data_IF_029834075546
#
_entry.id   IF_029834075546
#
_cell.length_a   1.000
_cell.length_b   1.000
_cell.length_c   1.000
_cell.angle_alpha   90.00
_cell.angle_beta   90.00
_cell.angle_gamma   90.00
#
_symmetry.space_group_name_H-M   'P 1'
#
loop_
_entity.id
_entity.type
_entity.pdbx_description
1 polymer ?
#
# COMPACT_ATOMS: atom_id res chain seq x y z
N UNK A 1 -3.67 -13.01 -7.42
CA UNK A 1 -4.05 -13.32 -6.50
C UNK A 1 -4.10 -15.13 -6.45
N UNK A 2 -4.68 -15.40 -7.35
CA UNK A 2 -5.25 -17.05 -7.38
C UNK A 2 -4.08 -18.07 -7.18
N UNK A 3 -3.13 -17.79 -8.03
CA UNK A 3 -1.48 -18.24 -8.52
C UNK A 3 -0.75 -17.97 -7.13
N UNK A 4 -0.92 -16.81 -6.73
CA UNK A 4 -0.35 -17.04 -5.28
C UNK A 4 -1.33 -17.58 -4.20
N UNK A 5 -1.94 -18.47 -4.15
CA UNK A 5 -2.30 -19.42 -3.15
C UNK A 5 -4.00 -18.79 -2.36
N UNK A 6 -4.27 -17.66 -2.90
CA UNK A 6 -5.58 -17.17 -2.48
C UNK A 6 -6.55 -18.23 -3.38
N UNK A 7 -7.16 -18.99 -2.33
CA UNK A 7 -8.37 -19.95 -2.34
C UNK A 7 -9.65 -19.19 -2.92
N UNK A 8 -10.83 -18.70 -4.04
CA UNK A 8 -11.40 -17.77 -4.40
C UNK A 8 -12.95 -18.47 -3.54
N UNK A 9 -12.79 -19.91 -2.91
CA UNK A 9 -14.22 -20.06 -2.33
C UNK A 9 -14.18 -19.66 -1.31
N UNK A 10 -12.81 -19.13 -0.38
CA UNK A 10 -12.88 -19.13 0.75
C UNK A 10 -12.37 -16.78 0.95
N UNK A 11 -12.10 -16.52 -0.47
CA UNK A 11 -11.64 -15.24 -0.37
C UNK A 11 -12.50 -14.75 -1.64
N UNK A 12 -13.39 -13.35 -0.85
CA UNK A 12 -14.18 -12.73 -2.23
C UNK A 12 -13.13 -12.06 -2.46
N UNK A 13 -12.43 -12.41 -4.21
CA UNK A 13 -12.20 -11.54 -4.88
C UNK A 13 -13.05 -10.61 -6.02
N UNK A 14 -12.82 -9.52 -6.31
CA UNK A 14 -13.29 -8.66 -6.90
C UNK A 14 -12.91 -7.35 -7.74
N UNK A 15 -13.77 -6.95 -8.72
CA UNK A 15 -13.11 -5.79 -9.33
C UNK A 15 -13.53 -4.67 -8.61
N UNK A 16 -12.46 -3.92 -8.17
CA UNK A 16 -13.12 -2.39 -7.59
C UNK A 16 -13.87 -1.52 -8.57
N UNK A 17 -13.96 -1.60 -9.98
CA UNK A 17 -14.40 -0.82 -10.87
C UNK A 17 -16.27 -1.39 -10.83
N UNK A 18 -16.30 -2.80 -10.66
CA UNK A 18 -17.59 -3.16 -10.39
C UNK A 18 -18.63 -2.96 -9.05
N UNK A 19 -18.16 -1.80 -8.46
CA UNK A 19 -18.54 -1.85 -7.27
C UNK A 19 -18.61 -0.12 -7.15
N UNK A 20 -19.74 0.46 -7.62
CA UNK A 20 -19.78 1.90 -7.79
C UNK A 20 -19.72 2.72 -6.09
N UNK A 21 -20.12 1.64 -5.06
CA UNK A 21 -19.91 2.55 -3.94
C UNK A 21 -18.63 3.07 -3.21
N UNK A 22 -17.83 2.32 -3.77
CA UNK A 22 -16.35 2.67 -3.32
C UNK A 22 -16.40 4.62 -3.80
N UNK A 23 -16.49 4.92 -5.33
CA UNK A 23 -16.41 6.28 -5.89
C UNK A 23 -17.55 7.23 -5.04
N UNK A 24 -18.36 6.43 -4.74
CA UNK A 24 -19.67 7.35 -3.85
C UNK A 24 -19.50 7.61 -2.15
N UNK A 25 -18.71 6.60 -1.19
CA UNK A 25 -17.98 6.77 -0.24
C UNK A 25 -17.01 7.92 -0.20
N UNK A 26 -15.94 7.37 -1.39
CA UNK A 26 -14.81 8.50 -1.47
C UNK A 26 -15.08 9.76 -1.74
N UNK A 27 -16.59 9.87 -2.31
CA UNK A 27 -16.81 11.51 -2.54
C UNK A 27 -17.87 12.00 -1.13
N UNK A 28 -17.99 11.41 -0.02
CA UNK A 28 -18.53 11.63 0.95
C UNK A 28 -17.39 12.07 2.03
N UNK A 29 -16.44 10.85 1.91
CA UNK A 29 -14.95 11.45 2.87
C UNK A 29 -14.38 12.18 2.03
N UNK A 30 -14.30 12.84 0.68
CA UNK A 30 -13.79 14.20 0.65
C UNK A 30 -14.54 15.35 1.15
N UNK A 31 -16.03 15.10 1.24
CA UNK A 31 -16.71 16.19 2.03
C UNK A 31 -16.34 16.08 3.71
N UNK A 32 -15.79 15.26 4.30
CA UNK A 32 -15.27 14.68 5.49
C UNK A 32 -13.92 15.35 5.93
N UNK A 33 -13.12 14.21 5.32
CA UNK A 33 -11.75 15.02 5.33
C UNK A 33 -11.55 16.28 5.18
N UNK A 34 -9.92 16.81 5.59
CA UNK A 34 -9.72 18.05 5.76
C UNK A 34 -8.16 18.06 4.82
N UNK A 35 -8.56 19.14 4.35
CA UNK A 35 -7.22 19.28 2.96
C UNK A 35 -6.24 19.50 3.56
N UNK A 36 -5.50 19.84 4.92
CA UNK A 36 -4.74 20.19 5.48
C UNK A 36 -4.06 18.89 6.09
N UNK A 37 -4.78 17.39 6.08
CA UNK A 37 -4.47 16.09 6.13
C UNK A 37 -3.88 15.99 4.66
N UNK A 38 -4.59 15.40 4.11
CA UNK A 38 -4.05 15.55 2.49
C UNK A 38 -2.93 15.90 2.10
N UNK A 39 -2.59 17.44 2.53
CA UNK A 39 -1.68 18.21 2.32
C UNK A 39 -0.03 18.17 2.82
N UNK A 40 -0.88 16.67 3.94
CA UNK A 40 0.53 16.42 4.61
C UNK A 40 0.80 14.98 4.57
N UNK A 41 0.02 14.08 3.33
CA UNK A 41 0.45 13.11 2.73
C UNK A 41 2.24 13.05 2.55
N UNK A 42 2.85 12.09 2.80
CA UNK A 42 4.00 11.80 2.20
C UNK A 42 4.30 11.61 0.43
N UNK A 43 3.12 10.67 0.06
CA UNK A 43 3.19 10.45 -1.11
C UNK A 43 2.55 11.55 -2.20
N UNK A 44 1.70 12.51 -1.73
CA UNK A 44 1.53 13.44 -2.60
C UNK A 44 2.72 14.53 -2.23
N UNK A 45 3.55 14.74 -1.96
CA UNK A 45 4.86 15.57 -1.79
C UNK A 45 5.68 14.87 -2.46
N UNK A 46 6.03 13.54 -2.56
CA UNK A 46 6.76 13.30 -3.46
C UNK A 46 6.04 13.19 -4.91
N UNK A 47 5.19 12.94 -5.07
CA UNK A 47 4.24 12.72 -6.54
C UNK A 47 4.37 14.30 -7.05
N UNK A 48 3.66 15.23 -6.00
CA UNK A 48 3.64 16.62 -6.78
C UNK A 48 4.69 17.38 -7.40
N UNK A 49 6.36 16.86 -6.63
CA UNK A 49 7.37 17.57 -6.95
C UNK A 49 7.32 19.26 -6.53
N UNK A 50 7.93 19.87 -7.35
CA UNK A 50 7.66 21.45 -7.01
C UNK A 50 6.73 22.57 -7.43
N UNK A 51 5.84 21.90 -8.50
CA UNK A 51 4.60 22.73 -8.99
C UNK A 51 3.98 22.13 -8.48
N UNK A 52 3.48 22.28 -7.13
CA UNK A 52 2.63 21.35 -6.65
C UNK A 52 0.76 21.90 -7.34
N UNK A 53 1.01 22.96 -8.44
CA UNK A 53 -0.17 23.28 -9.02
C UNK A 53 -0.66 22.68 -10.40
N UNK A 54 0.45 21.90 -10.91
CA UNK A 54 -0.05 21.02 -11.44
C UNK A 54 -0.01 19.37 -11.49
N UNK A 55 -0.19 19.32 -10.24
CA UNK A 55 -1.14 18.25 -10.03
C UNK A 55 -2.24 18.08 -9.91
N UNK A 56 -2.43 16.77 -10.70
CA UNK A 56 -3.90 16.44 -10.48
C UNK A 56 -4.92 16.05 -8.82
N UNK A 57 -6.42 16.87 -9.17
CA UNK A 57 -6.84 16.94 -8.01
C UNK A 57 -6.62 14.82 -7.39
N UNK A 58 -6.93 14.06 -8.10
CA UNK A 58 -6.69 13.13 -7.77
C UNK A 58 -5.55 12.71 -7.51
N UNK A 59 -4.74 12.68 -7.84
CA UNK A 59 -2.98 12.64 -6.82
C UNK A 59 -2.74 12.70 -5.29
N UNK A 60 -3.80 14.13 -5.24
CA UNK A 60 -4.55 14.68 -3.78
C UNK A 60 -5.39 13.92 -2.92
N UNK A 61 -6.59 13.32 -3.69
CA UNK A 61 -7.61 12.90 -2.90
C UNK A 61 -7.83 11.12 -3.08
N UNK A 62 -6.70 10.63 -3.99
CA UNK A 62 -7.08 9.28 -3.59
C UNK A 62 -6.61 8.67 -2.50
N UNK A 63 -6.21 9.04 -1.31
CA UNK A 63 -6.08 8.50 -0.42
C UNK A 63 -8.04 8.06 0.62
N UNK A 64 -8.74 9.42 0.25
CA UNK A 64 -10.12 8.98 0.63
C UNK A 64 -10.59 8.26 -0.14
N UNK A 65 -10.27 7.51 -1.34
CA UNK A 65 -10.50 6.20 -2.09
C UNK A 65 -10.29 5.09 -1.47
N UNK A 66 -8.99 5.18 -1.08
CA UNK A 66 -8.25 4.13 -0.48
C UNK A 66 -9.28 4.25 1.33
N UNK A 67 -9.43 4.80 1.69
CA UNK A 67 -9.79 4.87 3.25
C UNK A 67 -11.87 4.12 2.83
N UNK A 68 -12.22 4.57 1.75
CA UNK A 68 -13.70 3.87 0.86
C UNK A 68 -13.61 2.89 0.63
N UNK A 69 -12.23 2.24 -0.15
CA UNK A 69 -12.39 0.77 -0.39
C UNK A 69 -12.11 0.00 1.29
N UNK A 70 -11.50 -0.13 1.89
CA UNK A 70 -11.40 -0.25 3.57
C UNK A 70 -12.45 -0.15 4.06
N UNK A 71 -12.98 1.21 4.67
CA UNK A 71 -14.43 1.27 5.62
C UNK A 71 -15.89 0.80 4.91
N UNK A 72 -16.13 0.93 3.60
CA UNK A 72 -17.17 0.22 2.53
C UNK A 72 -17.27 -1.21 3.12
N UNK A 73 -16.44 -2.09 3.98
CA UNK A 73 -16.67 -3.33 4.00
C UNK A 73 -16.73 -3.83 5.75
N UNK A 74 -16.20 -2.44 6.32
CA UNK A 74 -16.00 -2.30 7.60
C UNK A 74 -14.69 -2.85 8.17
N UNK A 75 -13.80 -3.26 7.42
CA UNK A 75 -12.71 -4.09 7.86
C UNK A 75 -12.04 -3.32 8.95
N UNK A 76 -11.73 -4.14 10.02
CA UNK A 76 -11.14 -4.15 11.50
C UNK A 76 -9.96 -4.19 11.14
N UNK A 77 -9.10 -4.99 10.23
CA UNK A 77 -7.45 -4.55 9.95
C UNK A 77 -7.16 -5.05 8.52
N UNK A 78 -6.10 -4.27 8.15
CA UNK A 78 -5.65 -4.35 6.38
C UNK A 78 -4.23 -4.70 7.13
N UNK A 79 -3.79 -5.77 6.23
CA UNK A 79 -2.26 -6.10 5.98
C UNK A 79 -1.82 -5.14 4.73
N UNK A 80 -0.82 -4.73 5.05
CA UNK A 80 0.25 -3.63 4.57
C UNK A 80 1.27 -3.36 4.61
N UNK A 81 2.41 -3.25 3.46
CA UNK A 81 3.69 -2.93 4.31
C UNK A 81 3.68 -1.61 4.91
N UNK A 82 4.67 -1.06 5.32
CA UNK A 82 5.19 0.17 6.32
C UNK A 82 5.02 1.53 5.66
N UNK A 83 5.06 1.49 4.26
CA UNK A 83 5.04 2.80 3.32
C UNK A 83 3.06 2.79 2.95
N UNK A 84 2.56 1.62 3.77
CA UNK A 84 1.16 2.21 3.70
C UNK A 84 0.24 2.95 4.87
N UNK A 85 1.54 2.46 5.95
CA UNK A 85 0.94 3.16 7.73
C UNK A 85 0.22 4.59 7.63
N UNK A 86 0.41 5.58 6.86
CA UNK A 86 0.15 6.96 6.67
C UNK A 86 -1.20 6.69 6.30
N UNK A 87 -1.72 6.14 5.09
CA UNK A 87 -2.63 5.55 4.70
C UNK A 87 -3.97 5.41 5.83
N UNK A 88 -3.61 4.67 6.28
CA UNK A 88 -4.47 3.43 7.30
C UNK A 88 -4.51 4.97 8.75
N UNK A 89 -3.45 5.67 8.93
CA UNK A 89 -3.39 6.19 10.03
C UNK A 89 -4.89 6.95 9.41
N UNK A 90 -4.72 7.95 8.22
CA UNK A 90 -5.52 8.67 7.52
C UNK A 90 -6.88 8.80 7.67
N UNK A 91 -7.55 7.05 6.76
CA UNK A 91 -8.11 6.16 6.93
C UNK A 91 -9.21 5.98 8.65
N UNK A 92 -8.28 5.98 9.96
CA UNK A 92 -8.55 6.06 10.82
C UNK A 92 -9.53 7.32 11.14
N UNK A 93 -8.84 8.48 10.98
CA UNK A 93 -9.03 9.63 11.28
C UNK A 93 -10.48 10.26 10.42
N UNK A 94 -10.75 9.71 9.52
CA UNK A 94 -11.64 9.88 8.40
C UNK A 94 -12.83 9.19 9.27
N UNK A 95 -12.60 7.96 9.72
CA UNK A 95 -13.67 6.76 10.42
C UNK A 95 -13.76 7.99 11.89
N UNK A 96 -12.81 8.16 12.63
CA UNK A 96 -13.40 9.22 13.62
C UNK A 96 -14.06 10.11 13.66
N UNK A 97 -13.76 10.82 12.37
CA UNK A 97 -14.71 12.09 12.28
C UNK A 97 -15.93 12.12 11.60
N UNK A 98 -15.91 11.06 10.95
CA UNK A 98 -17.47 10.56 10.03
C UNK A 98 -18.44 10.30 10.93
N UNK A 99 -17.77 9.53 12.33
CA UNK A 99 -18.43 8.73 13.30
C UNK A 99 -19.09 9.87 14.29
N UNK A 100 -18.07 10.88 14.61
CA UNK A 100 -18.57 12.53 15.45
C UNK A 100 -19.42 13.06 15.01
N UNK A 101 -18.69 13.67 13.45
CA UNK A 101 -20.29 14.75 12.58
C UNK A 101 -21.23 14.18 13.05
N UNK A 102 -21.45 12.83 12.06
CA UNK A 102 -23.05 12.51 11.94
C UNK A 102 -23.34 11.78 13.44
N UNK A 103 -22.87 11.83 14.22
CA UNK A 103 -23.24 11.38 15.71
C UNK A 103 -23.85 9.50 15.75
N UNK A 104 -23.04 9.13 14.72
CA UNK A 104 -23.61 7.66 14.41
C UNK A 104 -23.07 6.37 14.94
N UNK A 105 -21.81 7.01 16.38
CA UNK A 105 -21.69 5.89 17.41
C UNK A 105 -20.29 5.48 16.54
N UNK A 106 -19.74 4.25 16.86
CA UNK A 106 -18.78 3.01 16.08
C UNK A 106 -19.47 2.78 13.98
N UNK A 107 -19.89 3.78 13.56
CA UNK A 107 -20.48 3.16 12.46
C UNK A 107 -19.46 2.55 11.59
N UNK A 108 -18.05 3.63 11.59
CA UNK A 108 -16.71 2.82 11.42
C UNK A 108 -16.07 2.56 12.00
N UNK A 109 -15.42 1.38 11.98
CA UNK A 109 -14.68 0.81 12.67
C UNK A 109 -13.15 1.55 12.74
N UNK A 110 -12.38 1.43 13.76
CA UNK A 110 -11.21 2.49 13.79
C UNK A 110 -10.30 1.23 13.27
N UNK A 111 -10.08 1.28 11.66
CA UNK A 111 -8.90 0.11 11.68
C UNK A 111 -7.75 -0.31 12.29
N UNK A 112 -6.98 -1.43 12.42
CA UNK A 112 -5.92 -1.45 12.95
C UNK A 112 -4.82 -2.06 11.27
N UNK A 113 -3.72 -1.53 11.20
CA UNK A 113 -2.74 -2.22 10.31
C UNK A 113 -2.02 -3.43 10.59
N UNK A 114 -2.14 -4.99 9.71
CA UNK A 114 -1.35 -5.66 10.16
C UNK A 114 0.23 -5.45 9.13
N UNK A 115 1.37 -5.20 10.19
CA UNK A 115 2.75 -4.89 9.40
C UNK A 115 3.29 -6.45 9.91
N UNK A 116 3.89 -6.98 8.89
CA UNK A 116 4.78 -8.29 8.95
C UNK A 116 5.92 -7.38 9.49
N UNK A 117 6.55 -7.54 10.71
CA UNK A 117 7.88 -6.83 10.94
C UNK A 117 8.81 -8.01 9.82
N UNK A 118 9.21 -8.83 9.75
CA UNK A 118 9.87 -9.98 9.17
C UNK A 118 10.14 -9.29 7.76
N UNK A 119 8.93 -8.31 7.06
CA UNK A 119 8.45 -8.75 5.24
C UNK A 119 7.99 -7.76 4.93
N UNK A 120 8.24 -6.75 5.94
CA UNK A 120 8.18 -5.34 5.78
C UNK A 120 8.28 -4.17 4.66
N UNK A 121 9.62 -4.48 3.91
CA UNK A 121 10.41 -3.63 3.09
C UNK A 121 10.91 -4.99 2.48
N UNK A 122 10.52 -5.30 0.89
CA UNK A 122 11.89 -5.87 -0.05
C UNK A 122 12.55 -4.93 -0.59
N UNK A 123 13.59 -4.95 -0.95
CA UNK A 123 14.45 -4.70 -1.37
C UNK A 123 14.80 -4.70 -2.92
N UNK A 124 15.36 -4.06 -3.94
CA UNK A 124 16.14 -4.31 -5.02
C UNK A 124 16.89 -5.42 -5.23
N UNK A 125 17.04 -6.31 -6.16
CA UNK A 125 18.25 -7.39 -6.47
C UNK A 125 19.66 -6.34 -7.17
N UNK A 126 19.34 -5.48 -7.59
CA UNK A 126 20.39 -4.47 -7.97
C UNK A 126 20.99 -3.70 -6.76
N UNK A 127 20.13 -3.55 -5.79
CA UNK A 127 20.85 -2.38 -4.56
C UNK A 127 20.11 -2.60 -3.99
N UNK A 128 20.60 -3.48 -2.74
CA UNK A 128 19.89 -3.67 -1.23
C UNK A 128 19.86 -2.24 -0.45
N UNK A 129 19.95 -1.06 -1.01
CA UNK A 129 19.29 0.04 -0.09
C UNK A 129 18.52 0.91 -1.05
N UNK A 130 17.69 0.57 -1.85
CA UNK A 130 16.80 0.52 -2.34
C UNK A 130 15.66 -0.36 -2.21
N UNK A 131 14.00 0.10 -2.39
CA UNK A 131 12.70 -0.73 -2.64
C UNK A 131 12.99 -1.36 -3.56
N UNK A 132 12.50 -2.65 -3.69
CA UNK A 132 11.97 -3.00 -4.99
C UNK A 132 10.90 -2.12 -5.45
N UNK A 133 11.04 -1.68 -6.76
CA UNK A 133 9.71 -1.25 -7.53
C UNK A 133 9.43 -1.97 -8.67
N UNK A 134 8.65 -2.11 -9.00
CA UNK A 134 7.69 -2.17 -10.48
C UNK A 134 7.82 -1.06 -11.56
N UNK A 135 8.40 0.20 -11.40
CA UNK A 135 8.71 1.32 -11.66
C UNK A 135 9.79 1.14 -12.07
N UNK A 136 10.95 0.97 -11.01
CA UNK A 136 12.68 0.59 -11.65
C UNK A 136 12.51 0.22 -13.47
N UNK A 137 13.76 1.04 -13.60
CA UNK A 137 14.29 0.95 -15.62
C UNK A 137 14.31 -0.33 -16.08
N UNK A 138 15.19 -1.27 -14.72
CA UNK A 138 15.77 -2.12 -14.92
C UNK A 138 14.89 -3.51 -14.32
N UNK A 139 14.27 -3.99 -15.65
CA UNK A 139 13.39 -5.79 -15.06
C UNK A 139 14.85 -6.72 -13.81
N UNK A 140 15.78 -6.93 -14.01
CA UNK A 140 16.61 -7.08 -13.39
C UNK A 140 16.56 -6.89 -11.74
N UNK A 141 16.00 -6.01 -11.25
CA UNK A 141 15.98 -5.29 -9.87
C UNK A 141 14.56 -5.92 -9.18
N UNK A 142 13.32 -6.73 -9.84
CA UNK A 142 13.06 -7.56 -9.18
C UNK A 142 12.35 -8.63 -9.98
N UNK A 143 11.82 -9.76 -9.16
CA UNK A 143 10.98 -11.15 -9.76
C UNK A 143 9.99 -10.41 -10.27
N UNK A 144 9.02 -10.91 -11.52
CA UNK A 144 7.63 -10.89 -11.73
C UNK A 144 6.86 -11.92 -11.39
N UNK A 145 5.79 -12.35 -10.76
CA UNK A 145 5.18 -13.41 -11.25
C UNK A 145 5.35 -14.13 -12.65
N UNK A 146 5.29 -13.55 -13.71
CA UNK A 146 5.15 -13.89 -14.86
C UNK A 146 6.64 -14.17 -15.28
N UNK A 147 8.04 -13.95 -14.52
CA UNK A 147 9.09 -14.45 -15.24
C UNK A 147 9.61 -16.27 -15.09
N UNK A 148 9.85 -16.98 -15.79
CA UNK A 148 10.26 -18.35 -16.08
C UNK A 148 11.14 -18.47 -15.30
N UNK A 149 11.35 -19.86 -15.41
CA UNK A 149 12.44 -20.21 -14.28
C UNK A 149 13.69 -19.99 -14.62
N UNK A 150 13.36 -19.79 -15.70
CA UNK A 150 15.88 -19.72 -16.21
C UNK A 150 15.85 -18.35 -16.38
N UNK A 151 15.12 -17.16 -16.48
CA UNK A 151 15.29 -15.96 -15.78
C UNK A 151 15.24 -15.64 -14.91
N UNK A 152 14.17 -16.40 -13.60
CA UNK A 152 14.52 -15.88 -12.17
C UNK A 152 16.15 -16.35 -12.14
N UNK A 153 16.46 -17.59 -12.08
CA UNK A 153 17.84 -18.21 -11.72
C UNK A 153 19.02 -16.46 -12.65
N UNK A 154 18.58 -16.47 -13.70
CA UNK A 154 19.49 -15.22 -14.11
C UNK A 154 19.32 -14.09 -13.39
N UNK A 155 18.65 -13.51 -13.02
CA UNK A 155 17.77 -12.46 -11.83
C UNK A 155 19.35 -12.65 -11.03
N UNK A 156 18.66 -13.66 -9.93
CA UNK A 156 19.11 -14.06 -9.22
C UNK A 156 21.00 -14.27 -8.93
N UNK A 157 21.40 -14.85 -9.88
CA UNK A 157 22.55 -15.08 -10.18
C UNK A 157 23.63 -13.64 -10.44
N UNK A 158 22.52 -12.54 -10.98
CA UNK A 158 23.11 -11.26 -11.32
C UNK A 158 22.84 -10.03 -9.78
N UNK A 159 21.97 -10.65 -9.17
CA UNK A 159 21.90 -9.79 -8.11
C UNK A 159 23.10 -9.43 -7.09
N UNK A 160 22.55 -8.50 -6.51
CA UNK A 160 23.71 -7.88 -5.52
C UNK A 160 24.36 -8.77 -4.78
N UNK A 161 25.35 -9.36 -4.31
CA UNK A 161 25.74 -9.83 -3.68
C UNK A 161 26.31 -9.22 -2.18
N UNK A 162 26.52 -9.40 -1.12
CA UNK A 162 27.35 -9.30 0.08
C UNK A 162 28.57 -9.68 0.05
N UNK A 163 29.95 -9.13 0.62
CA UNK A 163 31.02 -9.90 0.79
C UNK A 163 31.25 -10.25 2.38
N UNK A 164 29.98 -10.01 2.76
CA UNK A 164 30.00 -10.85 4.22
C UNK A 164 30.04 -12.19 4.10
N UNK A 165 30.93 -13.12 5.06
CA UNK A 165 30.58 -14.52 5.21
C UNK A 165 28.99 -14.59 5.30
N UNK A 166 28.83 -15.92 5.28
CA UNK A 166 27.09 -16.54 5.55
C UNK A 166 26.97 -16.35 6.78
N UNK A 167 25.95 -15.85 7.23
CA UNK A 167 25.00 -15.78 8.13
C UNK A 167 25.03 -17.08 8.73
N UNK A 168 25.37 -17.89 10.28
CA UNK A 168 25.53 -19.00 10.74
C UNK A 168 24.17 -18.61 11.46
N UNK A 169 23.37 -17.74 11.68
CA UNK A 169 22.34 -17.28 12.61
C UNK A 169 21.42 -16.47 12.21
N UNK A 170 20.18 -16.65 12.34
CA UNK A 170 19.11 -15.36 11.56
C UNK A 170 19.10 -14.09 12.16
N UNK A 171 19.48 -14.17 13.43
CA UNK A 171 20.06 -12.81 14.19
C UNK A 171 21.11 -11.80 13.34
N UNK A 172 21.66 -12.50 12.61
CA UNK A 172 22.52 -11.93 12.08
C UNK A 172 22.79 -11.48 10.88
N UNK A 173 21.75 -11.62 10.74
CA UNK A 173 20.77 -11.06 9.03
C UNK A 173 20.31 -9.39 9.53
N UNK A 174 21.35 -7.73 8.94
CA UNK A 174 20.82 -6.83 9.03
C UNK A 174 20.14 -6.18 7.96
#
# INVERSE_FOLDING_TARGET
FIASGLDPEKNIIFNQASVSAHSELAWIFNCVARIGWMNRMTQFKEKAGVNKENASVGLLVYPNLMAADILLYKATHVPVGEDQKQHLELTRDIAKKFNSDFKCGDYFPIVEPLILKEISRVMSLRDGKKKMSKSDDSDYSRINLKDEKDLIEQKIKKAKTDSAPVPSEAKELK
#
